data_IF_420168506720
#
_entry.id   IF_420168506720
#
_cell.length_a   1.000
_cell.length_b   1.000
_cell.length_c   1.000
_cell.angle_alpha   90.00
_cell.angle_beta   90.00
_cell.angle_gamma   90.00
#
_symmetry.space_group_name_H-M   'P 1'
#
loop_
_entity.id
_entity.type
_entity.pdbx_description
1 polymer ?
#
# COMPACT_ATOMS: atom_id res chain seq x y z
N UNK A 1 -32.19 -86.02 57.03
CA UNK A 1 -31.99 -84.85 57.36
C UNK A 1 -30.98 -84.15 56.84
N UNK A 2 -30.98 -83.05 56.23
CA UNK A 2 -29.94 -82.18 55.24
C UNK A 2 -28.95 -81.59 55.95
N UNK A 3 -27.93 -81.20 55.70
CA UNK A 3 -27.18 -79.95 54.59
C UNK A 3 -25.81 -80.04 54.51
N UNK A 4 -26.11 -79.47 53.52
CA UNK A 4 -25.26 -78.04 53.49
C UNK A 4 -23.98 -77.78 52.37
N UNK A 5 -24.40 -76.94 50.97
CA UNK A 5 -23.64 -76.79 49.93
C UNK A 5 -23.94 -75.28 50.47
N UNK A 6 -22.60 -74.58 51.04
CA UNK A 6 -21.86 -73.23 51.56
C UNK A 6 -21.46 -72.61 50.37
N UNK A 7 -22.50 -71.52 50.21
CA UNK A 7 -22.26 -70.76 48.97
C UNK A 7 -21.39 -69.71 49.28
N UNK A 8 -20.69 -68.78 47.92
CA UNK A 8 -19.73 -67.55 48.30
C UNK A 8 -20.11 -66.63 48.37
N UNK A 9 -19.16 -65.68 49.11
CA UNK A 9 -19.94 -64.36 49.46
C UNK A 9 -19.53 -63.54 48.11
N UNK A 10 -20.02 -61.81 47.74
CA UNK A 10 -19.86 -61.17 46.52
C UNK A 10 -19.13 -60.60 47.20
N UNK A 11 -18.43 -59.95 46.55
CA UNK A 11 -17.09 -59.29 46.43
C UNK A 11 -17.71 -57.62 45.66
N UNK A 12 -17.86 -56.87 46.61
CA UNK A 12 -18.68 -55.38 46.14
C UNK A 12 -17.31 -54.65 45.51
N UNK A 13 -17.12 -53.79 44.34
CA UNK A 13 -16.24 -53.25 43.51
C UNK A 13 -16.54 -51.26 44.48
N UNK A 14 -14.93 -50.88 44.41
CA UNK A 14 -14.51 -49.98 45.11
C UNK A 14 -15.51 -48.44 44.32
N UNK A 15 -15.50 -47.57 44.70
CA UNK A 15 -16.05 -46.45 44.23
C UNK A 15 -14.88 -45.82 43.27
N UNK A 16 -15.51 -45.42 41.94
CA UNK A 16 -14.85 -44.52 40.38
C UNK A 16 -14.66 -43.55 41.63
N UNK A 17 -12.83 -43.62 41.50
CA UNK A 17 -12.37 -42.30 41.96
C UNK A 17 -13.35 -41.12 40.81
N UNK A 18 -13.49 -40.20 40.97
CA UNK A 18 -13.90 -39.20 40.22
C UNK A 18 -12.33 -37.82 39.66
N UNK A 19 -12.85 -38.38 38.57
CA UNK A 19 -11.53 -37.38 37.79
C UNK A 19 -11.63 -35.75 38.12
N UNK A 20 -10.26 -35.40 38.84
CA UNK A 20 -10.12 -34.27 38.81
C UNK A 20 -10.16 -33.23 37.42
N UNK A 21 -11.69 -32.37 37.24
CA UNK A 21 -11.55 -31.93 36.00
C UNK A 21 -10.02 -30.81 35.88
N UNK A 22 -9.12 -31.00 35.04
CA UNK A 22 -7.99 -29.78 35.18
C UNK A 22 -8.72 -28.60 35.06
N UNK A 23 -8.07 -27.70 35.74
CA UNK A 23 -8.05 -26.35 35.79
C UNK A 23 -7.81 -25.92 34.55
N UNK A 24 -9.07 -25.02 33.50
CA UNK A 24 -8.58 -24.25 32.73
C UNK A 24 -7.55 -23.77 32.87
N UNK A 25 -6.66 -23.36 31.88
CA UNK A 25 -5.46 -22.45 31.86
C UNK A 25 -5.74 -20.93 32.40
N UNK A 26 -5.36 -20.21 33.62
CA UNK A 26 -5.99 -18.81 33.87
C UNK A 26 -5.19 -18.01 32.49
N UNK A 27 -4.55 -17.80 31.74
CA UNK A 27 -4.51 -17.47 30.81
C UNK A 27 -4.11 -18.04 29.16
N UNK A 28 -4.05 -17.72 28.45
CA UNK A 28 -3.50 -17.94 26.98
C UNK A 28 -2.04 -18.51 27.02
N UNK A 29 -1.38 -19.43 27.19
CA UNK A 29 0.22 -20.12 26.83
C UNK A 29 -0.09 -20.06 25.01
N UNK A 30 0.61 -19.17 25.26
CA UNK A 30 1.73 -18.44 23.65
C UNK A 30 2.87 -19.44 23.56
N UNK A 31 3.44 -20.19 22.39
CA UNK A 31 4.02 -20.97 22.65
C UNK A 31 5.22 -20.30 22.45
N UNK A 32 5.77 -19.15 22.42
CA UNK A 32 6.43 -18.83 23.03
C UNK A 32 6.76 -18.54 24.84
N UNK A 33 4.92 -18.09 25.48
CA UNK A 33 5.08 -18.00 26.75
C UNK A 33 5.32 -16.72 27.29
N UNK A 34 5.32 -15.62 26.27
CA UNK A 34 5.59 -14.33 26.52
C UNK A 34 4.30 -13.92 27.32
N UNK A 35 3.17 -14.71 27.87
CA UNK A 35 2.01 -14.37 28.41
C UNK A 35 1.97 -14.70 29.92
N UNK A 36 2.81 -15.63 29.97
CA UNK A 36 3.54 -15.95 31.42
C UNK A 36 3.82 -14.77 32.48
N UNK A 37 4.48 -14.14 31.99
CA UNK A 37 5.33 -12.47 32.54
C UNK A 37 4.52 -11.53 32.30
N UNK A 38 3.28 -11.24 32.55
CA UNK A 38 2.56 -10.55 32.50
C UNK A 38 1.73 -10.33 34.23
N UNK A 39 1.75 -9.23 34.83
CA UNK A 39 1.20 -9.53 36.20
C UNK A 39 -0.41 -9.77 36.11
N UNK A 40 -0.75 -10.76 36.37
CA UNK A 40 -2.01 -11.07 37.03
C UNK A 40 -2.82 -10.12 37.42
N UNK A 41 -2.65 -9.39 38.68
CA UNK A 41 -2.65 -8.56 39.63
C UNK A 41 -3.57 -7.27 39.37
N UNK A 42 -2.86 -6.93 38.29
CA UNK A 42 -2.31 -5.54 37.13
C UNK A 42 -3.53 -5.58 36.07
N UNK A 43 -3.47 -7.55 35.43
CA UNK A 43 -4.63 -7.29 34.46
C UNK A 43 -5.99 -7.30 34.93
N UNK A 44 -6.02 -7.79 36.21
CA UNK A 44 -7.44 -8.25 36.88
C UNK A 44 -8.08 -6.48 37.63
N UNK A 45 -7.38 -6.00 38.09
CA UNK A 45 -7.63 -4.68 38.56
C UNK A 45 -6.88 -3.89 38.04
N UNK A 46 -6.20 -3.60 37.30
CA UNK A 46 -5.23 -2.35 36.87
C UNK A 46 -4.94 -1.84 37.80
N UNK A 47 -5.00 -2.03 38.49
CA UNK A 47 -3.66 -1.75 39.70
C UNK A 47 -2.50 -2.39 40.26
N UNK A 48 -1.91 -2.97 40.49
CA UNK A 48 -0.68 -3.30 41.18
C UNK A 48 0.34 -2.53 42.46
N UNK A 49 -0.20 -3.60 43.40
CA UNK A 49 0.36 -2.71 44.97
C UNK A 49 1.87 -2.90 45.07
N UNK A 50 2.44 -3.29 44.53
CA UNK A 50 3.92 -4.00 44.22
C UNK A 50 4.80 -2.74 43.95
N UNK A 51 5.65 -2.25 44.86
CA UNK A 51 6.52 -1.30 44.42
C UNK A 51 7.38 -1.56 43.22
N UNK A 52 8.12 -2.45 43.27
CA UNK A 52 8.58 -3.04 42.18
C UNK A 52 8.18 -4.72 41.46
N UNK A 53 6.99 -4.22 40.39
CA UNK A 53 6.78 -6.49 40.03
C UNK A 53 7.91 -6.35 38.78
N UNK A 54 7.78 -7.60 39.20
CA UNK A 54 8.62 -8.73 38.34
C UNK A 54 8.39 -8.55 36.97
N UNK A 55 6.76 -8.22 36.83
CA UNK A 55 5.81 -8.69 35.76
C UNK A 55 5.22 -7.79 34.97
N UNK A 56 5.21 -7.81 33.44
CA UNK A 56 4.77 -6.45 32.69
C UNK A 56 3.29 -6.04 32.89
N UNK A 57 3.48 -5.00 33.00
CA UNK A 57 1.96 -4.03 33.71
C UNK A 57 1.76 -3.75 32.32
N UNK A 58 1.46 -4.22 31.09
CA UNK A 58 0.83 -3.51 29.89
C UNK A 58 -0.88 -2.96 29.67
N UNK A 59 -1.14 -1.69 30.07
CA UNK A 59 -2.06 -1.31 29.89
C UNK A 59 -3.27 -1.27 28.35
N UNK A 60 -2.26 -1.43 27.49
CA UNK A 60 -2.87 -1.78 26.34
C UNK A 60 -2.97 -3.29 25.80
N UNK A 61 -2.94 -3.54 26.42
CA UNK A 61 -3.02 -5.29 26.46
C UNK A 61 -4.52 -5.44 26.46
N UNK A 62 -5.12 -6.70 25.58
CA UNK A 62 -6.72 -6.87 25.61
C UNK A 62 -6.72 -7.72 26.63
N UNK A 63 -7.73 -7.49 27.82
CA UNK A 63 -7.60 -8.70 29.28
C UNK A 63 -8.78 -10.51 28.56
N UNK A 64 -9.41 -9.98 27.02
CA UNK A 64 -10.06 -11.99 26.68
C UNK A 64 -8.91 -12.04 26.34
N UNK A 65 -8.23 -11.46 25.08
CA UNK A 65 -7.01 -12.17 24.56
C UNK A 65 -6.37 -12.86 25.51
N UNK A 66 -5.69 -11.90 26.17
CA UNK A 66 -4.48 -12.49 27.56
C UNK A 66 -5.41 -14.14 28.51
N UNK A 67 -6.50 -13.57 28.42
CA UNK A 67 -7.55 -15.01 29.34
C UNK A 67 -7.41 -16.19 28.25
N UNK A 68 -8.08 -16.32 27.23
CA UNK A 68 -8.55 -16.81 25.96
C UNK A 68 -7.95 -17.15 25.17
N UNK A 69 -7.44 -16.45 24.57
CA UNK A 69 -6.62 -16.74 23.10
C UNK A 69 -7.32 -16.13 22.50
N UNK A 70 -8.22 -15.52 22.47
CA UNK A 70 -9.30 -15.16 21.40
C UNK A 70 -10.09 -14.28 21.94
N UNK A 71 -10.00 -12.96 21.40
CA UNK A 71 -10.79 -12.02 20.54
C UNK A 71 -11.99 -11.84 20.20
N UNK A 72 -13.13 -11.23 20.82
CA UNK A 72 -14.51 -11.44 19.89
C UNK A 72 -14.67 -10.05 19.08
N UNK A 73 -13.19 -9.34 18.71
CA UNK A 73 -13.59 -8.20 17.77
C UNK A 73 -11.93 -8.50 16.59
N UNK A 74 -10.82 -9.77 16.90
CA UNK A 74 -10.53 -10.25 15.88
C UNK A 74 -9.28 -9.16 15.72
N UNK A 75 -8.65 -9.00 14.38
CA UNK A 75 -7.26 -7.60 14.14
C UNK A 75 -8.31 -5.97 14.25
N UNK A 76 -9.80 -6.43 14.78
CA UNK A 76 -9.98 -4.60 14.59
C UNK A 76 -10.22 -4.36 16.03
N UNK A 77 -9.49 -5.30 16.94
CA UNK A 77 -9.48 -4.82 18.73
C UNK A 77 -8.94 -3.73 18.94
N UNK A 78 -9.28 -2.68 19.40
CA UNK A 78 -8.57 -1.64 19.93
C UNK A 78 -7.50 -1.70 21.20
N UNK A 79 -7.26 -2.65 20.94
CA UNK A 79 -6.62 -3.21 22.27
C UNK A 79 -5.68 -4.61 21.46
N UNK A 80 -3.90 -4.42 21.99
CA UNK A 80 -3.23 -5.11 21.64
C UNK A 80 -3.44 -6.65 22.21
N UNK A 81 -3.34 -7.66 21.46
CA UNK A 81 -3.16 -9.12 21.41
C UNK A 81 -1.58 -9.57 21.12
N UNK A 82 -1.03 -8.83 21.17
CA UNK A 82 0.77 -8.91 21.58
C UNK A 82 1.08 -8.31 22.92
N UNK A 83 2.21 -8.58 23.74
CA UNK A 83 2.91 -7.71 24.40
C UNK A 83 3.45 -6.80 23.92
N UNK A 84 3.62 -5.56 24.64
CA UNK A 84 4.41 -4.58 24.67
C UNK A 84 5.36 -4.63 25.59
N UNK A 85 6.39 -5.37 25.53
CA UNK A 85 7.80 -4.99 26.31
C UNK A 85 8.38 -4.06 25.95
N UNK A 86 8.24 -2.94 27.59
CA UNK A 86 8.99 -2.09 27.91
C UNK A 86 10.59 -2.05 27.56
N UNK A 87 11.57 -1.29 26.83
CA UNK A 87 12.56 -1.27 26.44
C UNK A 87 13.38 -1.10 28.08
N UNK A 88 14.32 -1.93 28.47
CA UNK A 88 14.93 -1.79 30.07
C UNK A 88 15.91 -0.08 30.09
N UNK A 89 15.88 0.09 29.02
CA UNK A 89 16.65 1.42 29.03
C UNK A 89 15.19 2.73 29.43
N UNK A 90 14.31 2.85 28.45
CA UNK A 90 13.40 3.40 28.62
C UNK A 90 13.14 4.18 30.39
N UNK A 91 13.62 5.46 30.40
CA UNK A 91 13.06 6.42 31.72
C UNK A 91 11.93 7.13 31.29
N UNK A 92 10.88 6.75 32.48
CA UNK A 92 9.34 7.26 31.32
C UNK A 92 9.00 8.64 31.83
N UNK A 93 7.99 8.91 31.07
CA UNK A 93 6.70 9.26 31.62
C UNK A 93 5.56 9.16 30.49
N UNK A 94 4.27 8.85 31.03
CA UNK A 94 2.94 8.59 30.62
C UNK A 94 2.64 10.03 30.28
N UNK A 95 1.51 9.96 29.04
CA UNK A 95 0.39 10.64 28.85
C UNK A 95 0.32 11.16 27.16
N UNK A 96 -0.58 9.75 26.53
CA UNK A 96 -1.57 10.63 25.41
C UNK A 96 -2.77 10.30 25.35
N UNK A 97 -3.39 11.34 25.75
CA UNK A 97 -4.50 11.73 25.23
C UNK A 97 -5.47 11.71 23.74
N UNK A 98 -5.96 10.68 23.30
CA UNK A 98 -6.55 10.65 22.37
C UNK A 98 -8.03 11.62 22.16
N UNK A 99 -8.11 12.75 20.76
CA UNK A 99 -9.19 13.43 20.62
C UNK A 99 -9.81 12.55 19.55
N UNK A 100 -11.36 12.64 19.81
CA UNK A 100 -12.90 11.69 18.30
C UNK A 100 -13.17 12.94 18.33
N UNK A 101 -13.87 12.70 17.06
CA UNK A 101 -14.85 13.74 16.65
C UNK A 101 -15.52 12.97 15.37
N UNK A 102 -16.31 13.83 14.08
CA UNK A 102 -17.64 12.17 14.21
C UNK A 102 -18.20 12.49 13.12
N UNK A 103 -19.06 11.60 12.50
CA UNK A 103 -19.78 11.27 11.09
C UNK A 103 -20.81 12.56 11.04
N UNK A 104 -21.02 12.98 10.44
CA UNK A 104 -22.50 13.17 9.70
C UNK A 104 -22.84 13.01 8.32
N UNK A 105 -23.81 12.69 7.87
CA UNK A 105 -24.24 11.96 6.36
C UNK A 105 -25.31 12.95 5.48
N UNK A 106 -25.13 12.84 4.54
CA UNK A 106 -26.66 13.19 3.91
C UNK A 106 -26.73 13.07 2.21
N UNK A 107 -28.27 12.07 2.09
CA UNK A 107 -28.51 11.78 0.85
C UNK A 107 -28.52 12.28 -0.18
N UNK A 108 -28.41 12.30 -1.55
CA UNK A 108 -29.39 13.18 -2.45
C UNK A 108 -29.42 11.78 -3.84
N UNK A 109 -30.78 11.59 -4.37
CA UNK A 109 -31.48 10.50 -5.21
C UNK A 109 -30.70 11.23 -7.03
N UNK A 110 -30.67 9.84 -7.48
CA UNK A 110 -31.06 9.29 -8.66
C UNK A 110 -31.64 10.45 -9.55
N UNK A 111 -30.85 10.27 -11.06
CA UNK A 111 -31.19 9.75 -12.51
C UNK A 111 -30.41 9.79 -13.41
N UNK A 112 -30.23 8.40 -14.42
CA UNK A 112 -30.27 8.13 -15.36
C UNK A 112 -31.84 8.02 -16.74
N UNK A 113 -31.54 8.02 -18.29
CA UNK A 113 -30.36 7.30 -19.08
C UNK A 113 -29.76 8.24 -20.05
N UNK A 114 -28.78 8.53 -20.66
CA UNK A 114 -28.34 7.32 -21.60
C UNK A 114 -28.77 7.82 -22.82
N UNK A 115 -27.85 8.07 -23.98
CA UNK A 115 -27.25 6.87 -25.28
C UNK A 115 -26.37 7.34 -25.68
N UNK A 116 -25.73 6.22 -26.38
CA UNK A 116 -24.74 6.03 -27.31
C UNK A 116 -24.99 6.34 -28.88
N UNK A 117 -24.49 6.30 -29.98
CA UNK A 117 -23.19 5.72 -30.17
C UNK A 117 -22.69 6.23 -32.00
N UNK A 118 -20.96 6.13 -31.91
CA UNK A 118 -20.27 5.83 -33.18
C UNK A 118 -20.02 7.17 -34.37
N UNK A 119 -19.58 6.78 -34.84
CA UNK A 119 -17.66 6.15 -35.33
C UNK A 119 -17.38 7.06 -36.70
N UNK A 120 -15.84 6.83 -36.86
CA UNK A 120 -15.17 7.15 -38.18
C UNK A 120 -15.59 7.24 -39.55
N UNK A 121 -14.91 8.11 -39.92
CA UNK A 121 -14.11 7.76 -41.29
C UNK A 121 -13.92 8.85 -41.55
N UNK A 122 -12.00 8.90 -42.09
CA UNK A 122 -11.47 9.61 -42.83
C UNK A 122 -11.79 9.90 -44.23
N UNK A 123 -11.29 10.68 -45.26
CA UNK A 123 -10.69 10.53 -46.25
C UNK A 123 -10.61 11.84 -47.52
N UNK A 124 -8.99 11.74 -47.56
CA UNK A 124 -8.21 12.87 -48.34
C UNK A 124 -9.39 13.14 -49.83
N UNK A 125 -9.09 14.30 -50.31
CA UNK A 125 -7.87 14.69 -52.08
C UNK A 125 -8.34 16.14 -52.39
N UNK A 126 -7.18 16.75 -52.32
CA UNK A 126 -6.97 17.22 -53.79
C UNK A 126 -7.67 17.75 -54.69
N UNK A 127 -7.26 18.90 -54.87
CA UNK A 127 -7.15 19.08 -56.86
C UNK A 127 -7.06 20.45 -56.82
N UNK A 128 -5.86 20.82 -57.72
CA UNK A 128 -5.68 22.07 -57.95
C UNK A 128 -6.04 23.11 -59.24
N UNK A 129 -6.13 24.43 -59.11
CA UNK A 129 -5.99 25.34 -60.78
C UNK A 129 -6.93 25.94 -61.06
N UNK A 130 -6.90 27.42 -61.97
CA UNK A 130 -6.15 28.44 -61.84
C UNK A 130 -6.81 29.50 -62.95
N UNK A 131 -6.34 30.84 -62.47
CA UNK A 131 -6.52 31.81 -63.30
C UNK A 131 -8.71 31.69 -63.71
N UNK A 132 -9.69 33.52 -64.03
CA UNK A 132 -8.63 34.44 -64.87
C UNK A 132 -9.59 35.66 -64.43
N UNK A 133 -9.17 36.77 -64.34
CA UNK A 133 -9.66 37.95 -64.43
C UNK A 133 -10.45 38.32 -65.72
N UNK A 134 -11.42 39.66 -66.41
CA UNK A 134 -11.19 40.71 -66.15
C UNK A 134 -12.85 41.43 -66.27
N UNK A 135 -13.81 42.50 -65.91
CA UNK A 135 -13.86 44.23 -66.48
C UNK A 135 -15.13 44.18 -65.80
N UNK A 136 -14.91 45.07 -64.72
CA UNK A 136 -15.06 46.83 -65.18
C UNK A 136 -16.62 47.37 -65.62
N UNK A 137 -17.65 48.05 -65.78
CA UNK A 137 -18.10 48.92 -65.10
C UNK A 137 -19.34 48.73 -65.05
N UNK A 138 -20.29 50.31 -64.55
CA UNK A 138 -19.36 51.57 -63.47
C UNK A 138 -20.97 51.71 -62.33
N UNK A 139 -20.31 52.29 -61.14
CA UNK A 139 -21.05 53.22 -60.29
C UNK A 139 -22.22 53.66 -60.35
N UNK A 140 -22.97 53.57 -59.31
CA UNK A 140 -24.30 54.21 -58.66
C UNK A 140 -23.56 54.91 -57.47
N UNK A 141 -23.85 55.99 -56.76
CA UNK A 141 -22.76 56.47 -55.57
C UNK A 141 -23.88 57.32 -54.81
N UNK A 142 -25.02 56.45 -54.23
CA UNK A 142 -25.78 56.82 -52.91
C UNK A 142 -26.27 55.36 -52.33
N UNK A 143 -25.35 54.27 -52.12
CA UNK A 143 -26.00 53.40 -51.51
C UNK A 143 -24.68 52.93 -50.65
N UNK A 144 -23.50 53.64 -50.16
CA UNK A 144 -22.64 53.46 -49.96
C UNK A 144 -22.47 53.93 -48.23
N UNK A 145 -22.71 54.60 -47.88
CA UNK A 145 -23.30 54.87 -45.83
C UNK A 145 -23.81 54.38 -45.19
N UNK A 146 -25.26 53.80 -45.72
CA UNK A 146 -26.08 52.83 -45.33
C UNK A 146 -25.15 51.67 -45.06
N UNK A 147 -24.80 50.76 -45.95
CA UNK A 147 -24.16 49.56 -45.81
C UNK A 147 -22.56 49.61 -44.59
N UNK A 148 -21.53 50.67 -45.20
CA UNK A 148 -20.54 51.00 -44.31
C UNK A 148 -20.90 50.71 -43.24
N UNK A 149 -22.66 51.29 -42.48
CA UNK A 149 -22.10 51.47 -40.72
C UNK A 149 -23.47 50.09 -40.94
N UNK A 150 -23.60 49.16 -41.34
CA UNK A 150 -24.36 48.29 -41.43
C UNK A 150 -23.47 46.85 -41.40
N UNK A 151 -22.44 47.12 -41.71
CA UNK A 151 -20.96 45.99 -42.34
C UNK A 151 -19.91 46.33 -41.15
N UNK A 152 -19.66 47.30 -40.94
CA UNK A 152 -19.07 47.83 -39.93
C UNK A 152 -19.69 47.32 -38.11
N UNK A 153 -21.30 47.35 -38.13
CA UNK A 153 -21.60 46.13 -36.67
C UNK A 153 -21.73 45.10 -36.73
N UNK A 154 -21.53 44.63 -37.94
CA UNK A 154 -21.73 43.33 -38.61
C UNK A 154 -20.35 42.12 -38.16
N UNK A 155 -19.34 43.47 -38.81
CA UNK A 155 -18.22 42.92 -38.13
C UNK A 155 -17.21 42.69 -36.97
N UNK A 156 -18.20 43.66 -36.16
CA UNK A 156 -17.31 43.74 -34.58
C UNK A 156 -18.11 42.53 -33.98
N UNK A 157 -19.14 42.00 -34.01
CA UNK A 157 -19.85 40.85 -33.98
C UNK A 157 -19.00 39.49 -34.07
N UNK A 158 -18.33 39.29 -35.43
CA UNK A 158 -17.80 37.97 -35.64
C UNK A 158 -16.13 37.79 -34.63
N UNK A 159 -15.85 38.64 -34.39
CA UNK A 159 -14.17 38.70 -33.35
C UNK A 159 -14.91 37.94 -32.20
N UNK A 160 -15.33 36.19 -32.54
CA UNK A 160 -15.40 35.59 -30.80
C UNK A 160 -13.94 35.48 -30.61
N UNK A 161 -14.05 35.96 -29.29
CA UNK A 161 -12.74 36.82 -28.61
C UNK A 161 -11.75 35.12 -28.31
N UNK A 162 -11.16 35.06 -28.98
CA UNK A 162 -10.34 33.95 -29.11
C UNK A 162 -9.91 33.44 -27.57
N UNK A 163 -10.68 32.34 -27.25
CA UNK A 163 -10.77 31.95 -25.76
C UNK A 163 -9.20 31.69 -25.54
N UNK A 164 -8.34 32.41 -24.23
CA UNK A 164 -7.03 32.68 -24.21
C UNK A 164 -6.91 31.43 -23.64
N UNK A 165 -6.70 30.16 -23.73
CA UNK A 165 -6.03 28.90 -23.00
C UNK A 165 -5.05 29.10 -21.50
N UNK A 166 -4.42 30.22 -21.61
CA UNK A 166 -3.68 30.48 -20.52
C UNK A 166 -4.63 31.22 -19.06
N UNK A 167 -4.71 30.74 -18.46
CA UNK A 167 -5.82 31.51 -17.06
C UNK A 167 -4.83 31.95 -16.11
N UNK A 168 -3.30 31.68 -15.65
CA UNK A 168 -2.84 32.06 -15.00
C UNK A 168 -1.41 32.71 -15.29
N UNK A 169 -0.38 33.89 -15.33
CA UNK A 169 0.52 34.10 -15.31
C UNK A 169 1.05 34.84 -14.27
N UNK A 170 0.63 34.28 -12.71
CA UNK A 170 1.02 33.89 -11.68
C UNK A 170 1.99 32.89 -11.33
N UNK A 171 2.87 32.75 -10.88
CA UNK A 171 4.00 31.63 -11.08
C UNK A 171 3.45 31.02 -9.96
N UNK A 172 3.01 29.59 -9.62
CA UNK A 172 2.72 28.67 -9.19
C UNK A 172 3.89 28.89 -7.86
N UNK A 173 4.02 29.15 -6.83
CA UNK A 173 5.00 28.30 -5.64
C UNK A 173 4.64 27.83 -4.59
N UNK A 174 3.34 27.29 -4.16
CA UNK A 174 3.30 26.24 -3.64
C UNK A 174 3.88 24.69 -3.99
N UNK A 175 4.30 23.91 -3.06
CA UNK A 175 4.84 22.45 -3.36
C UNK A 175 3.68 22.29 -4.12
N UNK A 176 4.08 21.08 -4.91
CA UNK A 176 3.71 19.70 -5.53
C UNK A 176 3.22 18.97 -4.50
N UNK A 177 2.09 17.74 -4.80
CA UNK A 177 1.53 16.45 -4.09
C UNK A 177 2.86 15.63 -4.50
N UNK A 178 2.79 15.68 -5.41
CA UNK A 178 3.73 14.47 -6.31
C UNK A 178 4.37 15.18 -6.96
N UNK A 179 5.94 14.59 -6.68
CA UNK A 179 6.95 14.94 -7.69
C UNK A 179 7.77 13.66 -8.10
N UNK A 180 7.80 13.51 -10.05
CA UNK A 180 8.20 12.27 -10.17
C UNK A 180 9.91 12.58 -10.69
N UNK A 181 10.59 11.91 -10.28
CA UNK A 181 12.09 11.58 -10.54
C UNK A 181 12.53 10.63 -11.54
N UNK A 182 13.49 10.54 -11.95
CA UNK A 182 14.42 9.17 -11.90
C UNK A 182 16.14 9.24 -12.38
N UNK A 183 16.44 8.35 -11.76
CA UNK A 183 17.70 8.02 -11.77
C UNK A 183 18.06 7.03 -12.84
N UNK A 184 18.81 7.07 -14.13
CA UNK A 184 19.18 5.87 -14.87
C UNK A 184 20.39 5.04 -14.79
N UNK A 185 20.71 4.99 -13.65
CA UNK A 185 21.95 4.42 -13.16
C UNK A 185 21.79 2.88 -13.21
N UNK A 186 22.72 1.99 -13.23
CA UNK A 186 23.21 1.09 -13.53
C UNK A 186 23.58 0.15 -11.86
N UNK A 187 23.93 -1.16 -11.98
CA UNK A 187 24.33 -1.82 -11.20
C UNK A 187 25.74 -1.39 -9.92
N UNK A 188 26.58 -0.94 -10.62
CA UNK A 188 27.43 -0.20 -10.15
C UNK A 188 27.59 1.17 -9.66
N UNK A 189 26.66 1.62 -10.13
CA UNK A 189 26.35 3.15 -9.24
C UNK A 189 25.97 3.34 -8.39
N UNK A 190 25.87 4.87 -7.59
CA UNK A 190 25.11 5.04 -6.50
C UNK A 190 23.78 6.27 -7.11
N UNK A 191 23.02 5.65 -6.08
CA UNK A 191 21.71 6.72 -6.58
C UNK A 191 22.54 8.35 -6.09
N UNK A 192 21.98 8.93 -7.52
CA UNK A 192 22.73 10.66 -7.68
C UNK A 192 21.33 11.93 -7.22
N UNK A 193 20.08 11.43 -7.94
CA UNK A 193 19.67 12.51 -8.19
C UNK A 193 19.04 12.82 -6.71
N UNK A 194 19.25 14.71 -6.51
CA UNK A 194 18.49 14.90 -4.99
C UNK A 194 16.86 14.32 -4.78
N UNK A 195 17.08 14.15 -3.58
CA UNK A 195 15.74 13.26 -3.21
C UNK A 195 15.10 14.35 -2.27
N UNK A 196 13.24 14.68 -2.46
CA UNK A 196 12.63 15.14 -1.29
C UNK A 196 11.64 14.13 -1.30
N UNK A 197 11.05 14.44 -0.11
CA UNK A 197 9.56 14.39 1.03
C UNK A 197 8.63 13.71 -0.19
N UNK A 198 8.60 14.85 -1.17
CA UNK A 198 7.63 14.65 -2.01
C UNK A 198 7.78 13.69 -3.46
N UNK A 199 8.70 12.70 -3.49
CA UNK A 199 9.56 12.00 -4.47
C UNK A 199 8.87 10.88 -4.87
N UNK A 200 8.36 10.34 -6.03
CA UNK A 200 8.34 9.08 -6.87
C UNK A 200 9.41 8.99 -7.57
N UNK A 201 10.47 8.07 -7.36
CA UNK A 201 11.83 7.83 -8.03
C UNK A 201 11.56 6.62 -8.84
N UNK A 202 11.96 6.78 -10.35
CA UNK A 202 12.12 5.65 -11.58
C UNK A 202 13.39 4.87 -11.48
N UNK A 203 13.74 3.86 -10.95
CA UNK A 203 15.17 3.75 -11.70
C UNK A 203 14.91 2.32 -12.82
N UNK A 204 15.12 2.51 -13.97
CA UNK A 204 14.89 1.63 -14.90
C UNK A 204 15.63 0.48 -15.54
N UNK A 205 17.33 1.02 -14.90
CA UNK A 205 18.31 0.47 -15.59
C UNK A 205 18.87 -0.48 -14.44
N UNK A 206 18.55 -0.25 -13.27
CA UNK A 206 19.61 -0.99 -12.11
C UNK A 206 19.89 -2.62 -12.53
N UNK A 207 19.13 -3.23 -12.58
CA UNK A 207 18.80 -4.62 -13.18
C UNK A 207 18.45 -5.10 -14.94
N UNK A 208 19.52 -4.32 -15.34
CA UNK A 208 19.12 -4.07 -16.83
C UNK A 208 20.77 -4.77 -17.35
N UNK A 209 20.81 -5.29 -16.50
CA UNK A 209 22.30 -6.51 -16.90
C UNK A 209 21.93 -8.16 -16.76
N UNK A 210 20.85 -8.32 -16.35
CA UNK A 210 20.07 -9.27 -16.75
C UNK A 210 18.87 -9.48 -17.87
N UNK A 211 19.12 -10.78 -18.20
CA UNK A 211 17.83 -10.99 -19.25
C UNK A 211 16.70 -10.51 -18.65
N UNK A 212 15.51 -10.50 -19.88
CA UNK A 212 14.05 -9.87 -18.79
C UNK A 212 14.16 -11.68 -19.00
N UNK A 213 13.00 -11.65 -17.38
CA UNK A 213 12.59 -12.77 -17.02
C UNK A 213 13.47 -13.62 -16.10
N UNK A 214 14.68 -13.54 -16.44
CA UNK A 214 15.61 -14.32 -15.82
C UNK A 214 15.85 -14.35 -14.09
N UNK A 215 15.80 -12.58 -13.29
CA UNK A 215 15.48 -12.91 -11.93
C UNK A 215 14.19 -14.03 -11.46
N UNK A 216 12.86 -13.29 -12.45
CA UNK A 216 11.63 -13.70 -11.86
C UNK A 216 11.96 -15.38 -11.85
N UNK A 217 12.50 -15.96 -13.16
CA UNK A 217 12.84 -17.50 -13.36
C UNK A 217 13.60 -17.70 -11.88
N UNK A 218 14.91 -17.57 -11.50
CA UNK A 218 15.49 -18.00 -10.52
C UNK A 218 15.01 -16.94 -9.21
N UNK A 219 13.84 -16.49 -9.02
CA UNK A 219 13.88 -16.24 -7.17
C UNK A 219 12.09 -17.39 -7.52
N UNK A 220 11.83 -18.21 -8.76
CA UNK A 220 10.38 -18.40 -8.47
C UNK A 220 11.21 -20.03 -8.76
N UNK A 221 12.23 -20.27 -8.94
CA UNK A 221 12.99 -21.85 -8.65
C UNK A 221 13.52 -22.12 -6.97
N UNK A 222 14.08 -20.72 -6.69
CA UNK A 222 14.63 -20.22 -5.14
C UNK A 222 13.47 -21.10 -4.21
N UNK A 223 12.60 -19.97 -4.47
CA UNK A 223 11.04 -20.65 -3.80
C UNK A 223 10.67 -22.11 -3.60
N UNK A 224 10.66 -22.93 -5.11
CA UNK A 224 10.34 -24.01 -5.12
C UNK A 224 10.96 -24.99 -4.07
N UNK A 225 12.36 -24.74 -4.32
CA UNK A 225 13.51 -25.75 -3.75
C UNK A 225 13.64 -25.22 -2.60
N UNK A 226 13.42 -24.43 -1.68
CA UNK A 226 13.73 -23.34 -0.42
C UNK A 226 13.33 -24.72 0.69
N UNK A 227 12.59 -25.76 0.39
CA UNK A 227 12.51 -27.32 1.30
C UNK A 227 11.14 -26.76 2.27
N UNK A 228 10.27 -25.62 1.67
CA UNK A 228 9.34 -25.20 2.49
C UNK A 228 8.28 -25.88 1.50
N UNK A 229 7.05 -26.89 1.87
CA UNK A 229 5.98 -26.70 0.80
C UNK A 229 5.12 -25.33 0.69
N UNK A 230 4.45 -25.12 -0.62
CA UNK A 230 4.10 -23.64 -1.10
C UNK A 230 2.68 -23.24 -0.42
N UNK A 231 1.80 -24.71 -0.17
CA UNK A 231 1.12 -23.86 0.67
C UNK A 231 1.39 -23.69 2.71
N UNK A 232 2.37 -23.74 2.99
CA UNK A 232 3.22 -23.13 4.02
C UNK A 232 3.48 -22.47 3.46
N UNK A 233 4.49 -21.84 2.77
CA UNK A 233 5.33 -20.53 2.42
C UNK A 233 4.60 -19.64 1.74
N UNK A 234 3.23 -19.62 0.99
CA UNK A 234 2.46 -19.01 0.00
C UNK A 234 1.14 -18.30 1.06
N UNK A 235 1.11 -16.96 1.52
CA UNK A 235 0.01 -16.70 2.38
C UNK A 235 -0.61 -15.83 1.06
N UNK A 236 -1.93 -16.16 1.07
CA UNK A 236 -2.86 -14.93 0.41
C UNK A 236 -3.05 -13.67 1.67
N UNK A 237 -3.15 -12.61 0.79
CA UNK A 237 -2.65 -10.92 1.39
C UNK A 237 -4.11 -10.20 1.44
N UNK A 238 -4.39 -9.23 1.90
CA UNK A 238 -5.39 -8.67 2.13
C UNK A 238 -7.05 -9.30 1.49
N UNK A 239 -6.97 -10.49 2.22
CA UNK A 239 -8.22 -11.36 2.43
C UNK A 239 -9.10 -10.59 3.51
N UNK A 240 -10.48 -11.23 3.52
CA UNK A 240 -11.80 -10.97 4.10
C UNK A 240 -12.44 -11.40 4.04
N UNK A 241 -13.85 -11.36 5.19
CA UNK A 241 -14.99 -12.30 4.82
C UNK A 241 -15.50 -12.52 3.51
N UNK A 242 -15.08 -11.57 2.66
CA UNK A 242 -15.64 -11.72 1.39
C UNK A 242 -15.21 -12.52 0.42
N UNK A 243 -13.32 -12.35 0.80
CA UNK A 243 -12.59 -12.81 -0.53
C UNK A 243 -11.51 -13.66 0.55
N UNK A 244 -10.68 -14.73 0.23
CA UNK A 244 -9.39 -15.06 0.39
C UNK A 244 -8.45 -14.00 0.17
N UNK A 245 -8.14 -13.20 -0.67
CA UNK A 245 -7.23 -11.93 -0.72
C UNK A 245 -6.83 -11.79 -2.22
N UNK A 246 -6.11 -11.27 -2.54
CA UNK A 246 -5.53 -10.27 -3.58
C UNK A 246 -4.59 -10.00 -4.32
N UNK A 247 -3.66 -11.11 -3.51
CA UNK A 247 -2.75 -11.84 -4.31
C UNK A 247 -1.52 -12.54 -2.70
N UNK A 248 -0.56 -13.19 -3.44
CA UNK A 248 0.22 -13.87 -2.49
C UNK A 248 1.24 -13.01 -1.94
N UNK A 249 1.89 -13.46 -0.36
CA UNK A 249 3.11 -13.03 -0.33
C UNK A 249 3.11 -14.31 0.05
N UNK A 250 5.61 -14.11 0.75
CA UNK A 250 5.69 -15.27 1.18
C UNK A 250 5.68 -14.96 2.55
N UNK A 251 5.90 -15.97 3.42
CA UNK A 251 5.73 -15.94 4.99
C UNK A 251 7.64 -14.89 5.57
N UNK A 252 7.33 -14.64 5.65
CA UNK A 252 8.89 -13.64 6.28
C UNK A 252 8.94 -13.76 8.12
N UNK A 253 8.34 -15.21 8.55
CA UNK A 253 8.34 -15.39 9.67
C UNK A 253 9.02 -17.43 9.15
N UNK A 254 9.05 -17.72 8.04
CA UNK A 254 9.69 -18.60 7.44
C UNK A 254 10.98 -18.84 7.44
N UNK A 255 11.74 -19.62 7.10
CA UNK A 255 13.35 -19.76 7.05
C UNK A 255 14.01 -20.05 5.23
N UNK A 256 12.76 -19.28 4.40
CA UNK A 256 13.25 -19.07 3.19
C UNK A 256 13.74 -18.25 2.40
N UNK A 257 14.32 -17.61 2.83
CA UNK A 257 15.24 -16.31 2.53
C UNK A 257 17.26 -16.76 2.80
N UNK A 258 17.63 -17.90 3.84
CA UNK A 258 18.61 -18.34 3.88
C UNK A 258 18.60 -19.61 2.37
N UNK A 259 17.89 -19.78 1.70
CA UNK A 259 17.64 -20.79 1.02
C UNK A 259 17.39 -20.18 -0.65
N UNK A 260 16.74 -18.91 -0.76
CA UNK A 260 16.68 -17.58 -1.93
C UNK A 260 17.73 -16.59 -2.17
N UNK A 261 19.14 -17.03 -2.80
CA UNK A 261 20.38 -16.23 -2.38
C UNK A 261 20.18 -15.25 -3.76
N UNK A 262 19.33 -14.91 -4.56
CA UNK A 262 18.83 -14.03 -5.38
C UNK A 262 17.95 -13.09 -4.99
N UNK A 263 17.14 -13.12 -3.93
CA UNK A 263 16.50 -12.37 -3.05
C UNK A 263 17.43 -11.45 -2.29
N UNK A 264 18.79 -11.95 -2.10
CA UNK A 264 19.72 -11.20 -1.40
C UNK A 264 20.19 -10.65 -2.13
N UNK A 265 20.98 -10.99 -3.44
CA UNK A 265 21.44 -10.67 -4.63
C UNK A 265 20.49 -8.86 -5.13
N UNK A 266 19.35 -9.01 -4.82
CA UNK A 266 18.20 -8.21 -5.34
C UNK A 266 18.20 -7.14 -3.82
N UNK A 267 17.79 -7.56 -2.81
CA UNK A 267 17.82 -6.56 -1.90
C UNK A 267 19.22 -5.80 -1.16
N UNK A 268 20.40 -6.22 -1.59
CA UNK A 268 21.74 -6.24 -1.67
C UNK A 268 21.86 -4.94 -2.32
N UNK A 269 21.49 -5.16 -4.14
CA UNK A 269 21.50 -4.19 -5.02
C UNK A 269 20.82 -3.24 -4.42
N UNK A 270 19.91 -2.77 -4.00
CA UNK A 270 18.84 -1.88 -3.83
C UNK A 270 19.66 -1.35 -2.79
N UNK A 271 19.99 -2.03 -1.43
CA UNK A 271 20.69 -1.40 -0.78
C UNK A 271 21.99 -0.58 -0.71
N UNK A 272 23.06 -0.94 -1.87
CA UNK A 272 23.73 -0.28 -2.30
C UNK A 272 23.39 0.86 -3.04
N UNK A 273 22.68 0.85 -3.95
CA UNK A 273 22.33 1.91 -4.85
C UNK A 273 21.89 3.37 -4.14
N UNK A 274 20.64 2.85 -3.34
CA UNK A 274 20.01 3.91 -2.24
C UNK A 274 20.68 4.44 -1.34
N UNK A 275 21.91 3.48 -1.18
CA UNK A 275 22.50 4.01 0.23
C UNK A 275 21.08 3.49 1.55
N UNK A 276 20.32 3.02 1.64
CA UNK A 276 19.21 2.36 2.01
C UNK A 276 19.62 1.58 3.33
N UNK A 277 19.27 2.17 4.23
CA UNK A 277 19.85 1.12 5.43
C UNK A 277 18.09 0.34 5.35
N UNK A 278 18.06 -0.71 5.25
CA UNK A 278 16.84 -1.82 5.42
C UNK A 278 16.29 -2.09 6.46
N UNK A 279 15.06 -2.02 7.02
CA UNK A 279 14.87 -2.34 7.95
C UNK A 279 13.56 -3.53 7.93
N UNK A 280 13.06 -3.52 7.02
CA UNK A 280 12.15 -4.76 6.86
C UNK A 280 11.83 -4.80 4.76
N UNK A 281 11.50 -6.31 5.05
CA UNK A 281 11.38 -6.36 3.16
C UNK A 281 10.23 -6.62 3.25
N UNK A 282 9.67 -7.18 2.31
CA UNK A 282 8.00 -8.15 1.19
C UNK A 282 8.64 -8.76 0.02
N UNK A 283 8.34 -10.03 -0.36
CA UNK A 283 7.99 -10.68 -1.59
C UNK A 283 7.16 -10.94 -1.26
N UNK A 284 6.29 -10.17 -2.82
CA UNK A 284 4.68 -10.65 -3.26
C UNK A 284 4.57 -11.21 -4.39
N UNK A 285 3.85 -12.03 -4.65
CA UNK A 285 4.02 -12.85 -5.64
C UNK A 285 2.54 -12.57 -6.24
N UNK A 286 2.57 -12.34 -8.19
CA UNK A 286 1.21 -12.15 -8.32
C UNK A 286 0.82 -13.49 -9.62
N UNK A 287 -0.01 -14.02 -9.56
CA UNK A 287 0.19 -15.39 -10.23
C UNK A 287 -0.19 -15.10 -11.63
N UNK A 288 -0.97 -14.29 -11.87
CA UNK A 288 -1.48 -13.69 -13.06
C UNK A 288 -1.92 -11.99 -13.03
N UNK A 289 -2.20 -11.33 -13.93
CA UNK A 289 -3.13 -10.17 -13.89
C UNK A 289 -4.37 -9.65 -13.50
N UNK A 290 -4.83 -11.15 -12.97
CA UNK A 290 -6.26 -10.50 -12.03
C UNK A 290 -6.07 -10.07 -11.28
N UNK A 291 -4.77 -10.54 -10.29
CA UNK A 291 -4.89 -9.82 -9.05
C UNK A 291 -3.97 -8.73 -8.95
N UNK A 292 -4.21 -8.11 -7.91
CA UNK A 292 -3.86 -6.83 -7.13
C UNK A 292 -3.16 -6.82 -5.86
N UNK A 293 -2.79 -5.39 -5.69
CA UNK A 293 -2.74 -4.90 -4.60
C UNK A 293 -3.69 -3.40 -4.07
N UNK A 294 -4.46 -3.57 -3.10
CA UNK A 294 -5.26 -2.63 -3.09
C UNK A 294 -4.92 -0.93 -2.48
N UNK A 295 -5.37 -0.30 -2.96
CA UNK A 295 -4.84 1.14 -2.23
C UNK A 295 -4.42 1.33 -0.94
N UNK A 296 -3.19 1.55 -0.38
CA UNK A 296 -2.99 1.03 1.09
C UNK A 296 -1.93 2.64 1.21
N UNK A 297 -1.71 3.00 2.16
CA UNK A 297 -0.66 3.67 3.14
C UNK A 297 0.40 2.81 3.58
N UNK A 298 1.92 2.83 3.66
CA UNK A 298 2.95 1.74 4.28
C UNK A 298 2.63 2.48 5.25
N UNK A 299 3.08 1.04 6.58
CA UNK A 299 2.65 1.34 8.05
C UNK A 299 3.36 2.73 8.58
N UNK A 300 4.38 2.89 7.96
CA UNK A 300 4.87 4.22 7.77
C UNK A 300 4.35 5.69 8.21
N UNK A 301 3.15 5.37 7.48
CA UNK A 301 2.64 6.79 6.96
C UNK A 301 1.34 6.86 8.64
N UNK A 302 1.18 5.46 9.36
CA UNK A 302 0.01 5.27 10.37
C UNK A 302 0.78 4.98 11.57
N UNK A 303 1.81 4.43 12.00
CA UNK A 303 2.60 3.84 12.69
C UNK A 303 3.90 5.16 13.41
N UNK A 304 3.93 6.37 14.24
CA UNK A 304 4.94 6.90 14.22
C UNK A 304 6.21 6.20 14.89
N UNK A 305 6.10 4.76 15.28
CA UNK A 305 7.47 4.17 15.70
C UNK A 305 8.07 3.69 14.73
N UNK A 306 7.50 3.42 13.25
CA UNK A 306 7.61 2.88 11.89
C UNK A 306 8.31 4.37 11.42
N UNK A 307 7.65 5.50 11.15
CA UNK A 307 8.08 6.47 10.85
C UNK A 307 9.31 7.08 11.10
N UNK A 308 9.80 6.69 12.44
CA UNK A 308 11.16 7.23 13.10
C UNK A 308 11.90 6.21 12.70
N UNK A 309 11.94 5.40 11.90
CA UNK A 309 12.81 4.13 11.34
C UNK A 309 13.21 4.18 9.69
N UNK A 310 11.83 4.77 9.16
CA UNK A 310 11.26 4.42 7.84
C UNK A 310 10.90 5.31 6.62
N UNK A 311 11.81 6.29 6.20
CA UNK A 311 11.44 7.38 5.54
C UNK A 311 11.06 7.05 3.73
N UNK A 312 11.65 5.70 3.46
CA UNK A 312 11.60 5.20 2.07
C UNK A 312 11.15 3.58 2.02
N UNK A 313 10.01 3.82 1.13
CA UNK A 313 10.38 2.39 0.46
C UNK A 313 10.52 2.13 -0.88
N UNK A 314 11.12 1.70 -1.29
CA UNK A 314 11.31 1.07 -2.66
C UNK A 314 10.48 -0.33 -2.96
N UNK A 315 10.06 -0.55 -4.36
CA UNK A 315 9.38 -1.54 -4.86
C UNK A 315 9.93 -1.64 -6.41
N UNK A 316 10.98 -3.02 -6.72
CA UNK A 316 11.63 -3.61 -7.56
C UNK A 316 10.15 -4.72 -8.00
N UNK A 317 10.37 -4.51 -9.66
CA UNK A 317 9.42 -5.28 -10.43
C UNK A 317 9.79 -6.49 -11.38
N UNK A 318 9.20 -8.14 -11.40
CA UNK A 318 9.74 -9.13 -12.00
C UNK A 318 8.90 -9.70 -12.70
N UNK A 319 9.13 -9.92 -14.09
CA UNK A 319 7.94 -10.82 -14.73
C UNK A 319 6.75 -9.84 -15.71
N UNK A 320 5.46 -9.85 -15.40
CA UNK A 320 4.78 -9.23 -16.03
C UNK A 320 4.78 -7.55 -15.62
N UNK A 321 4.90 -6.77 -17.41
CA UNK A 321 4.55 -5.50 -16.82
C UNK A 321 3.35 -5.11 -16.22
N UNK A 322 3.34 -4.38 -15.12
CA UNK A 322 1.97 -3.55 -14.70
C UNK A 322 2.22 -2.57 -13.83
N UNK A 323 1.14 -1.75 -13.48
CA UNK A 323 0.85 -0.37 -13.30
C UNK A 323 1.09 -0.64 -11.39
N UNK A 324 2.03 0.29 -11.43
CA UNK A 324 2.10 0.69 -9.80
C UNK A 324 1.56 1.92 -9.55
N UNK A 325 0.31 2.40 -8.79
CA UNK A 325 -0.63 3.11 -8.80
C UNK A 325 -0.06 3.70 -7.65
N UNK A 326 -0.50 5.82 -7.64
CA UNK A 326 -0.66 6.26 -6.59
C UNK A 326 -1.62 6.87 -6.30
N UNK A 327 -2.57 6.61 -5.66
CA UNK A 327 -4.23 7.65 -5.30
C UNK A 327 -4.03 8.71 -4.61
N UNK A 328 -4.30 9.90 -4.96
CA UNK A 328 -4.06 11.48 -4.08
C UNK A 328 -5.36 10.59 -2.55
N UNK A 329 -5.26 10.58 -1.57
CA UNK A 329 -5.93 10.51 -0.49
C UNK A 329 -6.78 11.04 -0.23
N UNK A 330 -7.35 12.29 -0.85
CA UNK A 330 -8.50 13.07 -0.53
C UNK A 330 -9.27 12.91 -1.61
N UNK A 331 -8.39 13.97 -2.95
CA UNK A 331 -8.96 14.24 -4.74
C UNK A 331 -9.56 12.76 -5.00
N UNK A 332 -8.79 11.74 -4.88
CA UNK A 332 -8.80 10.55 -5.29
C UNK A 332 -8.49 10.44 -7.07
N UNK A 333 -7.84 11.42 -6.76
CA UNK A 333 -6.85 10.99 -8.33
C UNK A 333 -5.55 10.04 -8.03
N UNK A 334 -5.57 9.53 -9.55
CA UNK A 334 -4.84 8.42 -9.42
C UNK A 334 -3.58 9.00 -10.96
N UNK A 335 -2.31 8.46 -10.90
CA UNK A 335 -1.37 8.55 -10.99
C UNK A 335 -0.62 7.04 -11.04
N UNK A 336 -0.07 6.84 -12.50
CA UNK A 336 0.03 5.35 -12.55
C UNK A 336 1.23 5.48 -13.31
N UNK A 337 2.47 4.26 -13.06
CA UNK A 337 3.65 4.26 -13.58
C UNK A 337 3.41 2.34 -13.82
N UNK A 338 3.99 2.51 -15.45
CA UNK A 338 3.85 0.82 -15.51
C UNK A 338 5.30 0.70 -15.40
N UNK A 339 5.48 -0.81 -14.15
CA UNK A 339 6.91 -1.41 -13.92
C UNK A 339 6.92 -2.57 -14.62
N UNK A 340 7.84 -2.69 -15.80
CA UNK A 340 8.16 -3.59 -16.62
C UNK A 340 9.12 -4.57 -15.65
N UNK A 341 9.30 -5.78 -16.09
CA UNK A 341 10.55 -6.62 -15.52
C UNK A 341 12.12 -5.90 -15.63
N UNK A 342 12.64 -5.78 -14.21
CA UNK A 342 13.96 -5.31 -13.79
C UNK A 342 13.57 -3.69 -13.44
N UNK A 343 12.12 -3.10 -13.37
CA UNK A 343 12.23 -1.61 -13.15
C UNK A 343 11.90 -2.13 -11.28
N UNK A 344 12.79 -0.67 -11.08
CA UNK A 344 12.49 -0.09 -9.72
C UNK A 344 11.68 1.21 -9.52
N UNK A 345 10.46 1.12 -8.90
CA UNK A 345 9.89 2.12 -8.44
C UNK A 345 10.08 2.34 -7.01
N UNK A 346 10.52 3.74 -6.27
CA UNK A 346 10.50 4.12 -4.90
C UNK A 346 9.78 5.48 -4.60
N UNK A 347 9.34 5.47 -3.45
CA UNK A 347 9.04 6.49 -2.77
C UNK A 347 9.32 6.76 -1.70
N UNK A 348 8.91 8.44 -1.16
CA UNK A 348 9.28 8.92 0.35
C UNK A 348 8.22 9.13 0.97
N UNK A 349 8.79 9.74 2.54
CA UNK A 349 7.53 9.49 3.43
C UNK A 349 6.24 10.33 3.42
N UNK A 350 6.42 11.36 2.65
CA UNK A 350 5.28 12.18 2.80
C UNK A 350 4.69 12.24 1.65
N UNK A 351 5.06 11.41 0.53
CA UNK A 351 4.31 10.82 -0.58
C UNK A 351 3.47 9.61 -0.24
N UNK A 352 4.37 8.85 0.39
CA UNK A 352 3.00 7.91 1.63
C UNK A 352 2.55 8.21 2.63
N UNK A 353 2.02 9.75 2.85
CA UNK A 353 0.85 10.15 3.42
C UNK A 353 0.43 10.87 2.87
N UNK A 354 0.61 11.39 1.27
CA UNK A 354 -0.62 12.02 0.72
C UNK A 354 -1.44 10.90 0.26
N UNK A 355 -0.32 10.50 -0.81
CA UNK A 355 -1.08 9.22 -1.98
C UNK A 355 -0.96 7.42 -0.83
N UNK A 356 -2.20 7.20 -1.34
CA UNK A 356 -2.22 5.32 -1.33
C UNK A 356 -1.80 4.50 -2.65
N UNK A 357 -1.10 3.61 -2.43
CA UNK A 357 -0.22 2.97 -3.79
C UNK A 357 -0.98 1.66 -3.51
N UNK A 358 -0.68 1.26 -4.89
CA UNK A 358 -1.25 -0.13 -5.06
C UNK A 358 -1.04 -0.63 -6.51
N UNK A 359 -0.77 -1.77 -7.06
CA UNK A 359 -0.68 -2.58 -8.41
C UNK A 359 -2.41 -2.86 -8.83
N UNK A 360 -2.66 -2.11 -9.95
CA UNK A 360 -3.69 -2.07 -10.67
C UNK A 360 -3.90 -3.63 -11.04
N UNK A 361 -5.39 -4.36 -11.40
CA UNK A 361 -5.77 -5.35 -11.89
C UNK A 361 -5.54 -5.01 -13.41
N UNK A 362 -5.67 -5.79 -14.56
CA UNK A 362 -5.32 -5.54 -15.77
C UNK A 362 -6.66 -6.13 -16.02
N UNK A 363 -6.99 -5.22 -17.28
CA UNK A 363 -7.90 -5.36 -17.97
C UNK A 363 -7.72 -5.27 -19.25
N UNK A 364 -7.98 -7.10 -20.73
CA UNK A 364 -7.90 -7.90 -20.40
C UNK A 364 -6.94 -8.72 -19.26
N UNK A 365 -7.29 -9.30 -18.60
CA UNK A 365 -6.13 -10.45 -18.11
C UNK A 365 -5.49 -11.13 -18.70
N UNK A 366 -4.32 -11.78 -18.61
CA UNK A 366 -3.45 -12.15 -18.84
C UNK A 366 -2.23 -13.01 -18.11
N UNK A 367 -2.45 -14.76 -18.14
CA UNK A 367 -1.70 -15.67 -17.44
C UNK A 367 -0.35 -15.81 -17.42
N UNK A 368 0.06 -14.34 -17.20
CA UNK A 368 1.44 -13.52 -16.59
C UNK A 368 1.89 -13.23 -15.19
N UNK A 369 2.68 -13.58 -14.98
CA UNK A 369 2.93 -13.57 -13.43
C UNK A 369 4.03 -12.55 -13.55
N UNK A 370 3.84 -11.98 -12.02
CA UNK A 370 4.51 -10.59 -11.68
C UNK A 370 4.94 -11.09 -10.08
N UNK A 371 6.48 -10.38 -9.60
CA UNK A 371 6.99 -10.55 -8.67
C UNK A 371 7.12 -8.75 -7.91
N UNK A 372 6.84 -9.06 -6.94
CA UNK A 372 7.52 -7.45 -6.51
C UNK A 372 8.22 -7.51 -5.02
N UNK A 373 9.54 -7.25 -5.16
CA UNK A 373 10.11 -6.74 -3.66
C UNK A 373 10.37 -6.07 -3.63
N UNK A 374 9.69 -5.68 -1.90
CA UNK A 374 9.68 -4.72 -1.29
C UNK A 374 10.69 -4.66 -0.46
N UNK A 375 11.43 -2.94 -0.22
CA UNK A 375 12.39 -2.32 0.70
C UNK A 375 11.92 -1.71 0.98
N UNK A 376 11.64 -1.43 2.63
CA UNK A 376 11.26 -0.11 3.43
C UNK A 376 12.89 -0.10 4.50
N UNK A 377 13.22 1.28 4.48
CA UNK A 377 14.17 1.71 5.32
C UNK A 377 14.38 3.59 5.11
N UNK A 378 15.88 3.34 5.72
CA UNK A 378 15.91 4.76 6.02
C UNK A 378 17.02 5.29 4.70
N UNK A 379 16.92 6.75 4.13
CA UNK A 379 17.63 6.85 3.55
C UNK A 379 18.19 8.52 4.16
N UNK A 380 19.46 8.86 4.02
CA UNK A 380 19.77 10.14 4.46
C UNK A 380 19.71 11.52 2.88
N UNK A 381 19.79 12.59 3.93
CA UNK A 381 20.07 13.54 2.67
C UNK A 381 18.68 13.69 1.67
N UNK A 382 17.32 13.30 2.27
CA UNK A 382 16.33 13.82 2.35
C UNK A 382 15.81 15.00 2.46
N UNK A 383 15.59 16.03 1.11
CA UNK A 383 15.31 17.29 1.93
C UNK A 383 13.35 17.33 1.68
N UNK A 384 13.00 17.73 3.24
CA UNK A 384 12.00 17.82 3.59
C UNK A 384 11.41 19.69 2.22
N UNK A 385 10.19 18.98 1.70
CA UNK A 385 8.96 20.39 1.71
C UNK A 385 8.35 20.52 2.44
N UNK A 386 8.22 21.97 2.81
CA UNK A 386 7.17 22.19 3.68
C UNK A 386 6.01 22.23 3.35
N UNK A 387 4.80 21.56 4.21
CA UNK A 387 3.54 21.14 4.27
C UNK A 387 2.89 23.02 4.54
N UNK A 388 1.89 22.69 3.23
CA UNK A 388 1.42 23.80 4.07
C UNK A 388 0.58 24.18 5.17
N UNK A 389 0.54 23.02 6.05
CA UNK A 389 -0.26 23.07 7.58
C UNK A 389 0.82 23.91 8.49
N UNK A 390 1.81 24.12 8.25
CA UNK A 390 2.85 25.17 9.35
C UNK A 390 2.56 26.73 9.03
N UNK A 391 1.83 26.69 8.31
CA UNK A 391 1.57 28.63 7.56
C UNK A 391 0.46 28.92 8.49
N UNK A 392 0.00 28.37 10.03
CA UNK A 392 -1.25 28.92 10.49
C UNK A 392 -0.62 28.80 12.04
N UNK A 393 0.08 29.86 13.17
CA UNK A 393 0.11 29.86 14.31
C UNK A 393 0.19 31.32 14.91
#
# INVERSE_FOLDING_TARGET
MADDTAATVPVVPAPAQAEKKAKAPLHFEDEAGLFKTVCRTFMHKKKCTRASCKFVHDKQLCPHFWKTGRCKFGDECRKNHFLTLPDPNAKGEDNITAAAAPSGGEEFEKKKPANKPKSNKLSDNKAKADKTKEEAAPRDADKQDAEKKAKKKKKNERRQATKKNTESFVPMTKPVDLRITYDLGSKNDKFSTPLTSRDVVLVPNLFSDFKKGELYAKLMHELDNCGIPRDQLLKMWHGNDKIDGTHLIVDDRSTWKAKCPTFDLVTDRLKKFFTLDIKATRFNWYKDTSQWKPFHFDAAAVKPHIAAIQNFTVGISFGATRDAAFEHAETKTVVSVPQPDGCVYAFSKDTNVIWRHGILRDVPVREEGRISVIAWGWVDNMADVASPVAAVS
#
